data_IF_754434740101
#
_entry.id   IF_754434740101
#
_cell.length_a   1.000
_cell.length_b   1.000
_cell.length_c   1.000
_cell.angle_alpha   90.00
_cell.angle_beta   90.00
_cell.angle_gamma   90.00
#
_symmetry.space_group_name_H-M   'P 1'
#
loop_
_entity.id
_entity.type
_entity.pdbx_description
1 polymer ?
#
# COMPACT_ATOMS: atom_id res chain seq x y z
N UNK A 1 -10.36 -6.44 -5.43
CA UNK A 1 -10.97 -5.15 -5.88
C UNK A 1 -12.21 -5.60 -6.39
N UNK A 2 -12.66 -6.85 -6.13
CA UNK A 2 -13.84 -7.00 -6.88
C UNK A 2 -15.62 -6.88 -5.70
N UNK A 3 -15.19 -6.32 -4.29
CA UNK A 3 -16.52 -6.20 -3.87
C UNK A 3 -16.93 -4.77 -4.37
N UNK A 4 -15.77 -3.68 -4.60
CA UNK A 4 -16.76 -2.56 -4.97
C UNK A 4 -17.23 -2.28 -6.28
N UNK A 5 -16.36 -3.37 -7.20
CA UNK A 5 -17.33 -3.32 -8.86
C UNK A 5 -19.02 -4.33 -8.20
N UNK A 6 -18.91 -5.28 -7.40
CA UNK A 6 -19.98 -5.81 -7.32
C UNK A 6 -21.25 -4.67 -6.24
N UNK A 7 -20.65 -3.72 -5.81
CA UNK A 7 -21.55 -2.80 -4.69
C UNK A 7 -21.76 -3.03 -3.36
N UNK A 8 -21.16 -4.17 -3.03
CA UNK A 8 -20.66 -4.77 -1.57
C UNK A 8 -20.01 -3.95 -0.78
N UNK A 9 -20.31 -3.69 0.19
CA UNK A 9 -19.51 -3.37 1.18
C UNK A 9 -17.95 -3.81 1.29
N UNK A 10 -17.09 -2.94 1.49
CA UNK A 10 -15.57 -3.69 1.74
C UNK A 10 -15.55 -3.92 3.24
N UNK A 11 -14.92 -5.24 3.45
CA UNK A 11 -14.65 -5.28 4.75
C UNK A 11 -13.22 -5.30 4.88
N UNK A 12 -12.99 -5.06 5.92
CA UNK A 12 -11.45 -4.55 6.32
C UNK A 12 -11.83 -5.72 7.88
N UNK A 13 -10.27 -6.31 7.68
CA UNK A 13 -10.37 -7.25 8.89
C UNK A 13 -9.17 -6.52 10.17
N UNK A 14 -10.12 -6.58 11.34
CA UNK A 14 -9.36 -5.99 12.71
C UNK A 14 -9.77 -4.34 13.21
N UNK A 15 -9.68 -3.96 14.13
CA UNK A 15 -10.02 -2.37 14.42
C UNK A 15 -9.21 -1.40 13.44
N UNK A 16 -9.01 -1.79 12.25
CA UNK A 16 -8.50 -0.79 11.14
C UNK A 16 -6.71 0.42 11.28
N UNK A 17 -6.36 0.11 12.64
CA UNK A 17 -5.11 0.99 13.01
C UNK A 17 -4.15 0.55 12.41
N UNK A 18 -3.86 -0.77 11.65
CA UNK A 18 -2.95 -1.28 11.07
C UNK A 18 -2.46 -0.35 9.50
N UNK A 19 -0.78 -0.42 9.93
CA UNK A 19 -0.37 0.64 8.90
C UNK A 19 0.36 -0.36 7.72
N UNK A 20 0.42 0.31 6.66
CA UNK A 20 1.10 -0.23 5.68
C UNK A 20 1.92 0.71 4.59
N UNK A 21 3.17 0.82 3.90
CA UNK A 21 3.63 1.39 3.17
C UNK A 21 3.34 1.25 1.86
N UNK A 22 2.12 1.78 0.91
CA UNK A 22 1.85 1.17 -0.36
C UNK A 22 2.42 2.18 -1.66
N UNK A 23 2.76 1.45 -2.36
CA UNK A 23 3.63 2.00 -3.76
C UNK A 23 3.15 1.75 -4.94
N UNK A 24 2.75 2.73 -5.73
CA UNK A 24 2.26 2.81 -6.93
C UNK A 24 3.39 2.17 -7.97
N UNK A 25 2.12 1.36 -9.15
CA UNK A 25 2.94 0.09 -9.79
C UNK A 25 4.00 0.53 -10.33
N UNK A 26 3.79 1.82 -11.22
CA UNK A 26 4.45 2.75 -12.05
C UNK A 26 6.07 2.63 -11.41
N UNK A 27 5.97 3.69 -10.42
CA UNK A 27 7.09 3.75 -9.50
C UNK A 27 8.03 2.60 -9.37
N UNK A 28 7.28 1.31 -9.41
CA UNK A 28 8.24 0.19 -9.05
C UNK A 28 8.76 0.12 -10.26
N UNK A 29 7.67 -0.51 -11.46
CA UNK A 29 8.40 0.05 -12.79
C UNK A 29 9.77 0.55 -13.41
N UNK A 30 9.52 2.03 -13.29
CA UNK A 30 10.69 2.60 -12.69
C UNK A 30 11.90 2.84 -12.22
N UNK A 31 11.72 2.01 -10.84
CA UNK A 31 12.77 1.83 -10.06
C UNK A 31 13.65 0.23 -10.90
N UNK A 32 12.65 -0.65 -11.43
CA UNK A 32 13.54 -1.37 -12.39
C UNK A 32 13.97 -1.01 -13.25
N UNK A 33 13.88 0.04 -14.19
CA UNK A 33 14.84 0.31 -15.48
C UNK A 33 15.78 1.76 -15.03
N UNK A 34 15.44 2.13 -13.72
CA UNK A 34 16.77 3.19 -13.02
C UNK A 34 17.65 2.06 -12.75
N UNK A 35 17.45 0.84 -12.08
CA UNK A 35 18.42 -0.21 -11.93
C UNK A 35 19.35 -1.00 -12.88
N UNK A 36 18.21 -1.31 -13.99
CA UNK A 36 18.89 -1.77 -15.28
C UNK A 36 20.26 -1.20 -15.80
N UNK A 37 20.22 0.26 -15.54
CA UNK A 37 20.93 1.33 -16.53
C UNK A 37 21.89 2.26 -15.53
N UNK A 38 22.03 1.44 -13.85
CA UNK A 38 22.60 2.02 -13.16
C UNK A 38 23.99 1.36 -13.11
N UNK A 39 25.10 1.64 -12.92
CA UNK A 39 26.55 0.84 -12.69
C UNK A 39 26.88 0.78 -11.67
N UNK A 40 27.73 -0.01 -10.68
CA UNK A 40 27.85 -0.21 -9.56
C UNK A 40 27.30 -0.37 -8.38
N UNK A 41 26.03 -0.59 -9.06
CA UNK A 41 25.26 -1.44 -7.72
C UNK A 41 24.79 -2.92 -8.04
N UNK A 42 25.26 -3.72 -8.14
CA UNK A 42 25.38 -5.00 -8.43
C UNK A 42 25.68 -5.28 -6.92
N UNK A 43 24.65 -6.33 -6.43
CA UNK A 43 25.13 -7.12 -5.02
C UNK A 43 23.92 -6.53 -4.21
N UNK A 44 23.75 -5.14 -4.69
CA UNK A 44 22.92 -3.96 -3.45
C UNK A 44 21.55 -4.85 -3.50
N UNK A 45 20.74 -4.30 -2.40
CA UNK A 45 19.10 -4.50 -1.72
C UNK A 45 18.83 -3.08 -1.58
N UNK A 46 17.47 -2.91 -2.03
CA UNK A 46 16.81 -1.86 -2.54
C UNK A 46 15.62 -2.02 -1.77
N UNK A 47 15.12 -1.18 -1.16
CA UNK A 47 13.19 -1.00 -0.61
C UNK A 47 12.40 0.06 -1.32
N UNK A 48 11.79 -0.56 -2.47
CA UNK A 48 11.17 0.31 -3.22
C UNK A 48 9.44 0.34 -3.05
N UNK A 49 9.13 1.60 -1.82
CA UNK A 49 8.42 1.61 -1.13
C UNK A 49 8.72 3.41 -1.00
N UNK A 50 7.43 3.90 -0.36
CA UNK A 50 7.20 5.46 -0.44
C UNK A 50 7.97 6.00 1.04
N UNK A 51 7.98 5.04 1.90
CA UNK A 51 8.35 5.33 3.28
C UNK A 51 7.58 6.15 4.41
N UNK A 52 6.02 5.98 3.69
CA UNK A 52 5.49 6.46 4.38
C UNK A 52 3.81 5.94 5.32
N UNK A 53 3.42 5.60 6.36
CA UNK A 53 2.38 4.85 6.92
C UNK A 53 1.08 5.50 6.14
N UNK A 54 0.34 4.75 5.95
CA UNK A 54 -1.47 4.63 5.32
C UNK A 54 -2.04 3.72 6.10
N UNK A 55 -3.00 3.87 6.81
CA UNK A 55 -3.81 3.21 7.86
C UNK A 55 -4.92 2.11 6.64
N UNK A 56 -5.45 1.38 6.45
CA UNK A 56 -6.03 0.13 5.79
C UNK A 56 -7.48 1.21 5.82
N UNK A 57 -7.79 2.07 6.61
CA UNK A 57 -9.15 2.68 6.90
C UNK A 57 -8.70 3.77 5.82
N UNK A 58 -7.68 4.68 5.51
CA UNK A 58 -7.00 5.69 4.56
C UNK A 58 -7.47 5.20 3.33
N UNK A 59 -6.53 3.92 3.27
CA UNK A 59 -6.80 3.17 1.79
C UNK A 59 -8.59 3.18 1.25
N UNK A 60 -9.05 2.87 2.34
CA UNK A 60 -10.43 2.58 2.26
C UNK A 60 -11.64 3.27 1.55
N UNK A 61 -11.07 4.44 2.23
CA UNK A 61 -11.83 5.72 2.62
C UNK A 61 -11.54 6.30 1.05
N UNK A 62 -10.37 6.48 0.48
CA UNK A 62 -10.10 6.73 -0.34
C UNK A 62 -10.36 6.00 -1.55
N UNK A 63 -10.20 4.71 -1.75
CA UNK A 63 -11.18 3.84 -2.78
C UNK A 63 -13.07 4.21 -2.70
N UNK A 64 -13.40 4.47 -2.08
CA UNK A 64 -14.63 4.41 -1.99
C UNK A 64 -14.97 5.94 -2.56
N UNK A 65 -14.02 7.08 -2.46
CA UNK A 65 -14.36 8.69 -2.89
C UNK A 65 -13.80 8.18 -4.55
N UNK A 66 -12.64 7.53 -4.71
CA UNK A 66 -12.54 7.59 -6.13
C UNK A 66 -14.20 6.67 -7.01
N UNK A 67 -14.16 5.88 -6.50
CA UNK A 67 -15.42 4.98 -7.35
C UNK A 67 -16.64 5.84 -7.12
N UNK A 68 -16.40 6.48 -6.41
CA UNK A 68 -18.19 7.51 -6.31
C UNK A 68 -18.93 6.71 -5.35
N UNK A 69 -18.40 6.09 -4.39
CA UNK A 69 -19.37 5.15 -3.84
C UNK A 69 -18.83 5.72 -2.19
N UNK A 70 -19.37 6.54 -1.83
CA UNK A 70 -18.99 7.12 -0.48
C UNK A 70 -20.29 6.62 0.40
N UNK A 71 -21.31 6.22 0.25
CA UNK A 71 -22.48 5.97 0.57
C UNK A 71 -22.44 4.46 1.37
N UNK A 72 -21.25 3.69 0.75
CA UNK A 72 -21.08 2.34 1.52
C UNK A 72 -20.38 2.41 2.49
N UNK A 73 -21.08 1.19 3.39
CA UNK A 73 -20.22 1.27 5.20
C UNK A 73 -19.40 0.48 4.31
N UNK A 74 -17.88 0.82 5.38
CA UNK A 74 -17.15 -0.49 5.86
C UNK A 74 -17.35 -0.91 7.08
N UNK A 75 -17.48 -2.68 6.61
CA UNK A 75 -17.38 -3.38 7.48
C UNK A 75 -16.36 -3.86 8.44
N UNK A 76 -15.88 -4.27 9.53
CA UNK A 76 -14.92 -4.77 10.22
C UNK A 76 -15.24 -6.23 10.23
N UNK A 77 -13.76 -7.29 10.45
CA UNK A 77 -13.94 -8.39 10.79
C UNK A 77 -13.05 -8.70 11.97
N UNK A 78 -12.68 -9.60 12.80
CA UNK A 78 -11.63 -9.90 13.30
C UNK A 78 -10.43 -9.81 12.91
N UNK A 79 -9.06 -9.13 13.45
CA UNK A 79 -7.83 -9.38 13.26
C UNK A 79 -7.37 -10.84 12.62
N UNK A 80 -6.60 -10.77 11.25
CA UNK A 80 -5.84 -11.98 11.17
C UNK A 80 -4.67 -12.65 12.04
N UNK A 81 -4.71 -14.15 11.66
CA UNK A 81 -3.44 -13.95 13.04
C UNK A 81 -2.40 -14.30 12.03
N UNK A 82 -1.35 -13.70 12.88
CA UNK A 82 -0.17 -13.25 12.32
C UNK A 82 -0.41 -11.92 11.15
N UNK A 83 -0.84 -10.91 11.34
CA UNK A 83 -1.02 -9.80 10.39
C UNK A 83 -0.28 -8.97 11.72
N UNK A 84 0.69 -8.19 10.48
CA UNK A 84 1.85 -7.30 10.93
C UNK A 84 1.06 -5.86 11.26
N UNK A 85 1.28 -5.34 12.59
CA UNK A 85 0.85 -3.96 12.73
C UNK A 85 1.05 -2.97 11.69
N UNK A 86 2.58 -2.34 11.50
CA UNK A 86 3.11 -1.37 11.09
C UNK A 86 3.98 -2.45 10.34
N UNK A 87 3.85 -1.96 8.65
CA UNK A 87 4.74 -2.69 8.04
C UNK A 87 5.27 -0.99 7.07
N UNK A 88 6.78 -0.47 7.09
CA UNK A 88 6.96 0.88 6.81
C UNK A 88 8.47 0.94 6.43
N UNK A 89 9.19 0.86 4.84
CA UNK A 89 10.22 0.30 4.88
C UNK A 89 11.20 1.56 4.74
N UNK A 90 12.82 0.96 4.81
CA UNK A 90 13.48 2.56 5.45
C UNK A 90 13.95 2.44 3.54
N UNK A 91 13.99 3.23 2.92
CA UNK A 91 13.78 3.98 1.53
C UNK A 91 15.40 5.21 1.24
N UNK A 92 15.99 5.14 2.62
CA UNK A 92 17.39 6.01 2.19
C UNK A 92 17.86 5.62 1.13
N UNK A 93 17.99 4.36 1.05
CA UNK A 93 18.89 4.26 -0.69
C UNK A 93 18.02 4.59 -2.10
N UNK A 94 16.81 4.74 -1.93
CA UNK A 94 16.09 5.00 -3.14
C UNK A 94 15.72 6.37 -2.97
N UNK A 95 16.08 6.90 -1.91
CA UNK A 95 15.41 8.20 -1.97
C UNK A 95 16.03 9.66 -3.02
N UNK A 96 15.25 10.06 -3.77
CA UNK A 96 15.96 11.45 -4.62
C UNK A 96 16.59 12.50 -3.87
N UNK A 97 17.06 12.72 -4.58
CA UNK A 97 18.15 14.32 -4.04
C UNK A 97 17.46 15.46 -4.20
#
# INVERSE_FOLDING_TARGET
MNSLAKDNSSVIFGNSGQTRDFVYVHDVAEAFLLALKREGIAGEIFNIRTGLAATINQLADAKLKVANKTCLKIAHSKPRKGDIKHSIADISKTKGN
#
